data_IF_896634959809
#
_entry.id   IF_896634959809
#
_cell.length_a   1.000
_cell.length_b   1.000
_cell.length_c   1.000
_cell.angle_alpha   90.00
_cell.angle_beta   90.00
_cell.angle_gamma   90.00
#
_symmetry.space_group_name_H-M   'P 1'
#
loop_
_entity.id
_entity.type
_entity.pdbx_description
1 polymer ?
#
# COMPACT_ATOMS: atom_id res chain seq x y z
N UNK A 1 6.47 13.91 -11.48
CA UNK A 1 6.26 13.21 -11.83
C UNK A 1 6.10 12.15 -10.11
N UNK A 2 5.38 11.58 -9.36
CA UNK A 2 5.14 11.12 -7.88
C UNK A 2 5.67 9.50 -8.08
N UNK A 3 6.86 9.38 -7.74
CA UNK A 3 7.35 8.05 -6.85
C UNK A 3 6.72 7.44 -5.86
N UNK A 4 6.32 6.30 -6.03
CA UNK A 4 5.85 5.01 -4.69
C UNK A 4 6.95 4.49 -4.33
N UNK A 5 7.57 5.63 -3.50
CA UNK A 5 9.27 4.96 -2.99
C UNK A 5 9.35 5.41 -1.39
N UNK A 6 10.13 4.61 -0.48
CA UNK A 6 10.24 4.71 0.83
C UNK A 6 9.88 3.52 1.16
N UNK A 7 10.96 2.94 2.15
CA UNK A 7 10.85 2.27 3.70
C UNK A 7 10.05 2.71 5.24
N UNK A 8 9.36 2.24 5.46
CA UNK A 8 9.08 2.42 6.47
C UNK A 8 8.34 1.23 7.69
N UNK A 9 8.58 1.32 8.54
CA UNK A 9 8.98 0.87 9.97
C UNK A 9 7.64 0.96 10.45
N UNK A 10 6.80 -0.02 10.49
CA UNK A 10 5.07 -0.10 10.93
C UNK A 10 4.57 -1.62 11.72
N UNK A 11 4.03 -0.95 12.89
CA UNK A 11 3.48 -2.74 13.48
C UNK A 11 2.04 -2.56 12.70
N UNK A 12 1.30 -4.00 13.26
CA UNK A 12 0.41 -4.33 12.87
C UNK A 12 -1.02 -4.35 13.80
N UNK A 13 -1.68 -3.67 14.01
CA UNK A 13 -2.50 -3.48 15.07
C UNK A 13 -3.55 -4.47 15.53
N UNK A 14 -4.09 -4.69 16.86
CA UNK A 14 -4.67 -6.08 16.84
C UNK A 14 -5.94 -6.09 16.00
N UNK A 15 -6.40 -5.54 15.46
CA UNK A 15 -7.24 -5.77 14.08
C UNK A 15 -6.64 -6.32 12.63
N UNK A 16 -5.52 -6.61 12.49
CA UNK A 16 -4.86 -6.68 11.24
C UNK A 16 -3.99 -5.68 10.04
N UNK A 17 -4.78 -4.53 10.95
CA UNK A 17 -4.54 -3.36 9.81
C UNK A 17 -3.30 -2.76 10.02
N UNK A 18 -2.39 -2.52 8.55
CA UNK A 18 -1.47 -1.83 8.52
C UNK A 18 -1.48 -0.49 8.26
N UNK A 19 -0.57 -0.06 8.88
CA UNK A 19 -0.31 1.36 8.65
C UNK A 19 0.10 2.38 7.11
N UNK A 20 -1.04 3.16 6.14
CA UNK A 20 -0.08 3.59 5.24
C UNK A 20 0.13 4.86 5.46
N UNK A 21 1.68 5.48 4.99
CA UNK A 21 2.40 6.44 5.28
C UNK A 21 1.49 7.68 4.33
N UNK A 22 1.24 8.51 5.35
CA UNK A 22 1.00 9.60 4.43
C UNK A 22 0.93 10.64 3.08
N UNK A 23 2.22 9.89 3.01
CA UNK A 23 2.66 10.17 1.34
C UNK A 23 1.97 9.50 -0.01
N UNK A 24 1.96 8.05 0.66
CA UNK A 24 1.34 7.10 -0.11
C UNK A 24 -0.59 7.75 -0.28
N UNK A 25 -1.17 7.88 0.89
CA UNK A 25 -2.52 8.18 0.59
C UNK A 25 -2.83 9.31 0.19
N UNK A 26 -1.97 9.71 -0.19
CA UNK A 26 -2.38 11.59 -0.72
C UNK A 26 -2.19 10.75 -2.43
N UNK A 27 -0.72 10.12 -2.77
CA UNK A 27 -1.27 9.86 -4.01
C UNK A 27 -2.14 8.51 -4.37
N UNK A 28 -2.21 8.01 -3.57
CA UNK A 28 -4.22 7.17 -4.38
C UNK A 28 -5.16 8.14 -4.16
N UNK A 29 -5.24 9.21 -3.21
CA UNK A 29 -6.39 10.29 -3.53
C UNK A 29 -6.01 11.44 -4.52
N UNK A 30 -5.22 11.61 -4.99
CA UNK A 30 -4.68 12.00 -6.04
C UNK A 30 -5.79 11.07 -7.53
N UNK A 31 -5.44 10.23 -7.33
CA UNK A 31 -5.66 9.25 -8.37
C UNK A 31 -6.55 8.54 -8.62
N UNK A 32 -7.61 9.02 -7.68
CA UNK A 32 -9.52 8.58 -7.60
C UNK A 32 -9.13 7.32 -6.81
N UNK A 33 -8.69 6.39 -6.66
CA UNK A 33 -8.24 5.18 -5.64
C UNK A 33 -8.97 4.79 -5.03
N UNK A 34 -10.42 4.24 -5.22
CA UNK A 34 -10.97 4.00 -4.45
C UNK A 34 -11.01 2.50 -3.63
N UNK A 35 -9.87 1.57 -4.08
CA UNK A 35 -9.70 0.17 -3.76
C UNK A 35 -7.94 -0.19 -4.37
N UNK A 36 -7.62 -0.86 -2.73
CA UNK A 36 -6.46 -1.81 -3.54
C UNK A 36 -6.69 -3.04 -3.58
N UNK A 37 -6.12 -3.95 -4.35
CA UNK A 37 -5.34 -5.51 -4.27
C UNK A 37 -4.26 -5.72 -3.35
N UNK A 38 -4.72 -6.27 -2.53
CA UNK A 38 -3.69 -7.08 -1.69
C UNK A 38 -3.72 -8.68 -2.25
N UNK A 39 -2.13 -9.06 -2.41
CA UNK A 39 -2.09 -10.73 -2.39
C UNK A 39 -0.86 -10.91 -2.10
N UNK A 40 -0.77 -12.32 -1.90
CA UNK A 40 0.92 -12.75 -1.48
C UNK A 40 2.06 -12.50 -2.71
N UNK A 41 3.03 -12.45 -2.78
CA UNK A 41 4.03 -12.32 -3.78
C UNK A 41 4.20 -13.58 -3.93
N UNK A 42 4.79 -13.93 -4.96
CA UNK A 42 5.41 -15.43 -5.53
C UNK A 42 6.48 -15.82 -4.89
N UNK A 43 7.53 -14.79 -5.52
CA UNK A 43 8.94 -15.54 -4.90
C UNK A 43 9.51 -14.70 -3.61
N UNK A 44 8.71 -14.24 -2.87
CA UNK A 44 8.91 -13.69 -1.81
C UNK A 44 8.02 -13.96 -0.28
N UNK A 45 8.32 -14.35 0.94
CA UNK A 45 7.44 -14.21 1.76
C UNK A 45 6.78 -12.77 2.55
N UNK A 46 6.29 -11.81 1.65
CA UNK A 46 5.34 -10.70 1.62
C UNK A 46 4.43 -10.81 1.16
N UNK A 47 3.52 -9.08 1.90
CA UNK A 47 2.33 -9.08 0.95
C UNK A 47 2.71 -7.80 -0.14
N UNK A 48 1.76 -7.70 -1.35
CA UNK A 48 1.99 -6.64 -2.46
C UNK A 48 0.66 -5.90 -2.36
N UNK A 49 0.79 -4.54 -2.35
CA UNK A 49 -0.25 -3.58 -2.18
C UNK A 49 -0.57 -3.10 -3.87
N UNK A 50 -1.44 -2.87 -4.23
CA UNK A 50 -1.33 -2.07 -5.53
C UNK A 50 -2.83 -1.52 -5.74
N UNK A 51 -3.03 -0.21 -6.80
CA UNK A 51 -4.06 -0.05 -6.95
C UNK A 51 -4.89 -0.79 -8.23
N UNK A 52 -6.37 -0.71 -8.03
CA UNK A 52 -7.18 -1.58 -8.70
C UNK A 52 -7.16 -1.36 -9.75
N UNK A 53 -6.68 0.16 -10.41
CA UNK A 53 -7.35 0.83 -11.94
C UNK A 53 -6.31 0.42 -12.69
N UNK A 54 -5.53 -0.70 -12.63
CA UNK A 54 -4.68 -1.17 -13.70
C UNK A 54 -4.82 -0.77 -15.06
#
# INVERSE_FOLDING_TARGET
>A
MSHFLGNFEAKVDAKGRVFVPAVFRKLLQQKEEEWLVLRKDIFQDCLVLYPGSV
#
